data_IF_533322394369
#
_entry.id   IF_533322394369
#
_cell.length_a   1.000
_cell.length_b   1.000
_cell.length_c   1.000
_cell.angle_alpha   90.00
_cell.angle_beta   90.00
_cell.angle_gamma   90.00
#
_symmetry.space_group_name_H-M   'P 1'
#
loop_
_entity.id
_entity.type
_entity.pdbx_description
1 polymer ?
#
# COMPACT_ATOMS: atom_id res chain seq x y z
N UNK A 1 -0.96 11.82 -6.70
CA UNK A 1 -0.22 12.55 -6.79
C UNK A 1 0.64 12.99 -5.24
N UNK A 2 0.04 14.04 -5.02
CA UNK A 2 0.25 14.36 -3.63
C UNK A 2 0.54 13.08 -2.31
N UNK A 3 -0.35 12.35 -2.39
CA UNK A 3 0.08 11.57 -1.21
C UNK A 3 1.46 10.72 -1.84
N UNK A 4 1.52 10.11 -2.73
CA UNK A 4 2.76 9.40 -3.12
C UNK A 4 3.96 10.20 -3.37
N UNK A 5 3.70 11.43 -3.60
CA UNK A 5 5.28 12.05 -2.97
C UNK A 5 5.65 12.20 -2.01
N UNK A 6 5.04 12.27 -0.69
CA UNK A 6 4.44 11.90 0.57
C UNK A 6 5.48 11.12 0.95
N UNK A 7 5.05 9.91 0.65
CA UNK A 7 5.43 8.68 1.12
C UNK A 7 6.98 8.32 0.44
N UNK A 8 7.10 9.18 -0.85
CA UNK A 8 8.01 9.05 -1.85
C UNK A 8 9.14 9.44 -1.12
N UNK A 9 9.13 10.88 -0.32
CA UNK A 9 10.11 11.41 -0.08
C UNK A 9 10.56 10.75 1.75
N UNK A 10 9.24 10.48 2.03
CA UNK A 10 9.67 9.64 3.53
C UNK A 10 10.18 8.36 3.30
N UNK A 11 9.95 7.52 2.19
CA UNK A 11 11.00 6.37 1.36
C UNK A 11 12.61 6.81 1.97
N UNK A 12 12.89 7.84 1.93
CA UNK A 12 14.10 8.20 1.68
C UNK A 12 15.09 8.13 3.54
N UNK A 13 13.92 8.07 4.25
CA UNK A 13 14.51 8.27 5.83
C UNK A 13 15.31 7.28 6.12
N UNK A 14 15.77 7.36 7.03
CA UNK A 14 16.74 5.73 7.39
C UNK A 14 15.93 4.92 8.18
N UNK A 15 15.02 4.98 8.87
CA UNK A 15 13.89 4.33 9.24
C UNK A 15 12.78 4.52 8.21
N UNK A 16 11.91 3.26 7.95
CA UNK A 16 10.28 3.71 7.50
C UNK A 16 9.56 4.23 8.14
N UNK A 17 8.77 5.41 8.32
CA UNK A 17 7.66 6.03 9.49
C UNK A 17 6.72 5.31 9.46
N UNK A 18 6.03 4.07 8.79
CA UNK A 18 4.82 3.23 8.97
C UNK A 18 5.85 2.19 9.26
N UNK A 19 7.13 2.17 10.04
CA UNK A 19 7.15 0.56 10.62
C UNK A 19 7.46 0.89 12.28
N UNK A 20 7.42 1.99 12.55
CA UNK A 20 8.05 2.06 13.85
C UNK A 20 6.23 2.71 15.30
N UNK A 21 6.07 2.50 15.95
CA UNK A 21 5.18 3.05 16.62
C UNK A 21 5.38 4.31 17.37
N UNK A 22 4.65 5.58 17.13
CA UNK A 22 4.93 6.93 17.87
C UNK A 22 4.02 6.66 18.95
N UNK A 23 5.12 7.13 20.03
CA UNK A 23 4.24 7.14 21.42
C UNK A 23 2.61 7.99 21.87
N UNK A 24 2.65 8.96 20.71
CA UNK A 24 0.93 9.01 20.90
C UNK A 24 0.11 8.13 20.04
N UNK A 25 1.02 6.73 19.42
CA UNK A 25 -0.06 5.92 19.09
C UNK A 25 -0.64 4.53 19.91
N UNK A 26 0.51 4.52 20.50
CA UNK A 26 0.43 3.52 21.61
C UNK A 26 -0.89 3.32 22.47
N UNK A 27 -1.76 4.35 22.82
CA UNK A 27 -2.72 4.18 23.28
C UNK A 27 -4.09 3.89 22.08
N UNK A 28 -3.84 3.86 20.87
CA UNK A 28 -4.99 3.66 20.14
C UNK A 28 -4.45 2.14 19.23
N UNK A 29 -3.88 1.35 20.29
CA UNK A 29 -3.63 -0.25 20.10
C UNK A 29 -2.92 -0.24 18.77
N UNK A 30 -1.26 0.94 18.71
CA UNK A 30 -0.69 0.33 17.90
C UNK A 30 0.36 -1.15 17.49
N UNK A 31 0.55 -1.62 16.68
CA UNK A 31 1.27 -3.07 16.41
C UNK A 31 2.62 -2.72 15.14
N UNK A 32 3.79 -2.50 15.39
CA UNK A 32 4.76 -2.68 14.64
C UNK A 32 4.88 -3.46 13.66
N UNK A 33 4.41 -4.53 13.97
CA UNK A 33 3.98 -5.63 13.16
C UNK A 33 2.57 -6.42 12.83
N UNK A 34 1.66 -6.77 11.88
CA UNK A 34 0.54 -7.23 11.73
C UNK A 34 0.68 -8.26 12.48
N UNK A 35 0.91 -9.17 13.60
CA UNK A 35 1.22 -10.52 14.09
C UNK A 35 -0.34 -10.97 14.26
N UNK A 36 -1.22 -11.81 13.94
CA UNK A 36 -2.18 -12.69 15.41
C UNK A 36 -2.38 -11.99 16.64
N UNK A 37 -3.65 -11.71 16.62
CA UNK A 37 -4.56 -11.62 17.76
C UNK A 37 -3.78 -12.88 19.18
N UNK A 38 -2.87 -12.23 19.85
CA UNK A 38 -3.26 -13.57 21.16
C UNK A 38 -4.47 -13.55 21.95
N UNK A 39 -4.52 -14.56 22.26
CA UNK A 39 -6.06 -14.23 22.82
C UNK A 39 -6.08 -14.30 24.69
N UNK A 40 -4.38 -14.13 24.56
CA UNK A 40 -4.48 -13.86 26.21
C UNK A 40 -3.01 -13.40 26.17
N UNK A 41 -2.74 -12.60 27.28
CA UNK A 41 -1.00 -12.32 27.62
C UNK A 41 -0.98 -13.21 29.05
N UNK A 42 -0.05 -14.21 28.32
CA UNK A 42 -0.09 -14.63 29.92
C UNK A 42 1.29 -14.37 30.84
N UNK A 43 0.92 -13.82 32.20
CA UNK A 43 1.78 -13.84 32.46
C UNK A 43 3.24 -14.16 33.01
N UNK A 44 3.65 -15.13 32.65
CA UNK A 44 4.57 -16.13 32.92
C UNK A 44 5.54 -15.87 31.60
N UNK A 45 5.77 -14.89 31.00
CA UNK A 45 6.43 -14.67 29.86
C UNK A 45 8.04 -13.78 30.69
N UNK A 46 8.90 -14.39 31.01
CA UNK A 46 10.02 -13.97 32.00
C UNK A 46 10.94 -13.25 30.71
N UNK A 47 10.94 -13.23 29.57
CA UNK A 47 11.65 -12.61 28.70
C UNK A 47 10.97 -11.15 28.50
N UNK A 48 11.84 -9.88 28.49
CA UNK A 48 12.13 -8.72 28.03
C UNK A 48 12.01 -9.16 26.31
N UNK A 49 10.68 -9.16 25.82
CA UNK A 49 11.07 -9.69 24.57
C UNK A 49 10.91 -8.41 23.79
N UNK A 50 12.12 -7.89 23.21
CA UNK A 50 12.69 -6.92 22.39
C UNK A 50 11.86 -7.14 21.01
N UNK A 51 11.42 -8.24 20.56
CA UNK A 51 11.05 -8.43 19.97
C UNK A 51 9.53 -8.44 20.23
N UNK A 52 8.71 -7.23 19.62
CA UNK A 52 7.18 -6.87 18.75
C UNK A 52 6.07 -8.00 18.89
N UNK A 53 5.57 -8.35 19.93
CA UNK A 53 4.43 -8.79 20.18
C UNK A 53 3.46 -7.90 20.92
N UNK A 54 2.63 -7.64 20.91
CA UNK A 54 0.93 -7.07 21.36
C UNK A 54 0.87 -7.02 22.28
N UNK A 55 1.35 -7.84 23.58
CA UNK A 55 1.48 -7.32 24.74
C UNK A 55 2.24 -6.48 25.38
N UNK A 56 2.40 -5.17 25.56
CA UNK A 56 3.22 -4.37 26.98
C UNK A 56 2.95 -4.84 28.02
N UNK A 57 3.60 -4.75 29.51
CA UNK A 57 3.60 -4.76 30.31
C UNK A 57 3.97 -3.13 30.55
N UNK A 58 3.44 -2.01 31.57
CA UNK A 58 3.77 -1.22 31.94
C UNK A 58 4.16 -1.06 33.07
N UNK A 59 5.73 -1.09 33.66
CA UNK A 59 6.17 -0.67 35.13
C UNK A 59 7.42 0.13 34.37
N UNK A 60 7.45 1.42 35.14
CA UNK A 60 8.71 2.04 35.43
C UNK A 60 9.80 1.32 36.27
N UNK A 61 10.78 0.95 35.39
CA UNK A 61 12.19 0.42 36.38
C UNK A 61 13.13 1.62 36.33
N UNK A 62 13.20 2.29 37.93
CA UNK A 62 14.32 2.82 38.32
C UNK A 62 14.56 2.02 39.44
N UNK A 63 15.72 0.67 38.89
CA UNK A 63 16.62 0.38 39.46
C UNK A 63 17.13 -1.08 39.03
N UNK A 64 18.41 -1.13 39.42
CA UNK A 64 19.22 -1.85 39.12
C UNK A 64 19.31 -3.46 39.77
N UNK A 65 18.74 -4.09 40.04
CA UNK A 65 18.90 -5.40 40.98
C UNK A 65 18.24 -6.14 40.25
N UNK A 66 18.51 -7.16 39.68
CA UNK A 66 17.98 -8.41 39.41
C UNK A 66 17.63 -9.60 40.23
N UNK A 67 16.86 -10.36 39.84
CA UNK A 67 16.39 -11.73 40.60
C UNK A 67 15.43 -11.47 41.20
N UNK A 68 14.11 -12.46 40.84
CA UNK A 68 13.25 -13.42 41.90
C UNK A 68 12.35 -12.63 42.57
N UNK A 69 11.99 -11.88 42.09
CA UNK A 69 10.05 -11.40 42.15
C UNK A 69 9.34 -11.40 41.37
N UNK A 70 8.19 -12.11 41.30
CA UNK A 70 7.58 -12.47 40.00
C UNK A 70 6.75 -11.51 39.66
N UNK A 71 6.79 -10.96 38.76
CA UNK A 71 6.02 -9.93 37.38
C UNK A 71 4.71 -10.16 38.09
N UNK A 72 4.08 -8.97 38.81
CA UNK A 72 2.41 -8.89 39.04
C UNK A 72 2.04 -7.78 38.09
N UNK A 73 2.20 -8.11 36.75
CA UNK A 73 1.60 -7.27 35.22
C UNK A 73 0.20 -7.78 36.28
N UNK A 74 -0.67 -6.37 36.43
CA UNK A 74 -2.04 -6.13 36.04
C UNK A 74 -2.71 -6.25 34.97
N UNK A 75 -3.67 -6.99 34.72
CA UNK A 75 -4.70 -7.53 33.58
C UNK A 75 -4.55 -5.97 32.98
N UNK A 76 -3.59 -5.37 32.31
CA UNK A 76 -4.09 -4.42 31.22
C UNK A 76 -4.87 -4.84 30.16
N UNK A 77 -6.50 -5.05 30.26
CA UNK A 77 -7.11 -4.65 29.14
C UNK A 77 -6.27 -3.96 27.85
N UNK A 78 -6.28 -4.51 26.80
CA UNK A 78 -5.69 -3.62 25.69
C UNK A 78 -6.75 -2.27 25.70
N UNK A 79 -6.17 -0.67 26.13
CA UNK A 79 -7.11 0.21 25.94
C UNK A 79 -7.46 0.70 24.00
N UNK A 80 -7.69 -0.70 23.51
CA UNK A 80 -8.20 -0.30 22.06
C UNK A 80 -8.66 -1.74 21.70
N UNK A 81 -10.32 -1.46 21.37
CA UNK A 81 -10.92 -2.75 21.39
C UNK A 81 -9.96 -3.69 19.74
N UNK A 82 -9.05 -3.03 18.72
CA UNK A 82 -9.02 -4.03 17.83
C UNK A 82 -7.36 -3.83 17.78
N UNK A 83 -6.49 -4.31 17.65
CA UNK A 83 -5.08 -3.96 17.19
C UNK A 83 -4.61 -3.48 15.41
N UNK A 84 -4.05 -2.26 15.62
CA UNK A 84 -4.33 -1.54 14.03
C UNK A 84 -2.94 -1.29 13.62
N UNK A 85 -2.32 -1.67 12.45
CA UNK A 85 -0.76 -1.80 12.13
C UNK A 85 -0.45 -0.11 11.86
N UNK A 86 0.63 -0.17 12.21
CA UNK A 86 1.56 0.98 12.08
C UNK A 86 1.23 1.77 10.84
N UNK A 87 1.01 0.89 9.37
CA UNK A 87 0.92 1.66 8.41
C UNK A 87 -0.66 2.34 8.05
N UNK A 88 -1.21 1.88 8.88
CA UNK A 88 -2.67 2.56 8.95
C UNK A 88 -2.84 3.81 9.83
N UNK A 89 -2.46 4.09 10.67
CA UNK A 89 -2.03 4.84 12.01
C UNK A 89 -0.91 6.35 11.09
N UNK A 90 0.12 5.50 10.49
CA UNK A 90 0.57 6.36 9.58
C UNK A 90 -0.49 7.33 8.54
N UNK A 91 -1.13 6.53 7.73
CA UNK A 91 -1.74 7.22 6.69
C UNK A 91 -3.11 8.04 7.52
N UNK A 92 -3.41 7.14 8.45
CA UNK A 92 -4.68 8.51 8.87
C UNK A 92 -4.80 9.43 10.06
N UNK A 93 -3.42 9.00 10.79
CA UNK A 93 -3.05 10.27 11.85
C UNK A 93 -1.93 11.26 11.26
N UNK A 94 -1.01 10.78 10.46
CA UNK A 94 0.20 11.76 9.88
C UNK A 94 -0.01 12.11 8.71
N UNK A 95 -0.11 11.08 7.58
CA UNK A 95 -0.72 11.93 6.04
C UNK A 95 -1.94 12.59 5.36
N UNK A 96 -3.15 11.99 6.29
CA UNK A 96 -4.15 12.43 6.01
C UNK A 96 -5.10 13.39 7.36
N UNK A 97 -4.28 13.32 8.56
CA UNK A 97 -4.88 13.79 9.65
C UNK A 97 -6.34 13.58 9.79
N UNK A 98 -6.56 12.48 9.51
CA UNK A 98 -8.19 12.37 9.70
C UNK A 98 -8.84 13.16 11.23
N UNK A 99 -9.77 13.79 11.33
CA UNK A 99 -10.73 14.01 11.58
C UNK A 99 -11.77 12.90 12.88
N UNK A 100 -11.60 13.05 14.08
CA UNK A 100 -12.29 11.83 14.87
C UNK A 100 -13.70 11.85 14.66
N UNK A 101 -14.20 13.13 14.07
CA UNK A 101 -15.97 13.73 14.29
C UNK A 101 -15.96 14.19 12.80
N UNK A 102 -17.21 13.53 11.90
CA UNK A 102 -17.85 13.90 10.37
C UNK A 102 -18.23 15.81 10.17
N UNK A 103 -18.21 16.54 11.55
CA UNK A 103 -18.66 17.72 11.61
C UNK A 103 -18.97 18.26 12.59
N UNK A 104 -18.11 20.09 12.83
CA UNK A 104 -18.41 21.03 11.60
C UNK A 104 -17.26 21.38 11.24
N UNK A 105 -15.93 21.10 11.75
CA UNK A 105 -14.50 21.72 11.29
C UNK A 105 -13.42 20.75 10.32
N UNK A 106 -13.94 21.03 9.05
CA UNK A 106 -12.89 20.53 7.84
C UNK A 106 -11.37 20.97 7.98
N UNK A 107 -11.63 21.45 9.63
CA UNK A 107 -9.73 21.79 10.00
C UNK A 107 -8.79 22.84 8.83
N UNK A 108 -7.54 22.73 8.86
CA UNK A 108 -6.88 23.27 8.24
C UNK A 108 -6.00 22.76 7.37
N UNK A 109 -6.01 23.63 5.60
CA UNK A 109 -5.35 22.40 4.87
C UNK A 109 -4.10 21.85 5.39
N UNK A 110 -3.75 20.81 5.25
CA UNK A 110 -1.92 20.43 5.66
C UNK A 110 -1.33 20.63 4.57
N UNK A 111 -0.71 21.72 4.97
CA UNK A 111 0.79 22.09 4.21
C UNK A 111 1.77 21.37 3.70
N UNK A 112 2.06 20.30 4.41
CA UNK A 112 2.96 19.31 3.67
C UNK A 112 2.37 18.58 2.79
N UNK A 113 1.00 18.67 2.37
CA UNK A 113 0.20 17.85 1.50
C UNK A 113 -0.01 19.04 0.50
N UNK A 114 0.01 20.45 1.01
CA UNK A 114 -0.75 21.63 0.11
C UNK A 114 1.23 21.77 -0.63
N UNK A 115 2.10 21.89 -0.17
CA UNK A 115 3.16 21.69 -1.10
C UNK A 115 3.70 20.42 -1.66
N UNK A 116 3.07 19.24 -1.83
CA UNK A 116 3.59 18.27 -2.71
C UNK A 116 2.51 18.20 -3.54
N UNK A 117 1.27 18.76 -2.91
CA UNK A 117 0.63 18.93 -4.55
C UNK A 117 0.73 19.93 -5.49
N UNK A 118 1.20 21.37 -4.72
CA UNK A 118 2.04 22.06 -5.79
C UNK A 118 3.23 21.82 -6.49
N UNK A 119 3.94 20.73 -5.89
CA UNK A 119 4.93 20.03 -6.24
C UNK A 119 4.79 19.04 -7.70
N UNK A 120 3.62 18.68 -7.65
CA UNK A 120 2.63 17.67 -8.12
C UNK A 120 2.66 18.48 -9.50
N UNK A 121 2.06 19.92 -9.11
CA UNK A 121 1.59 20.46 -10.72
C UNK A 121 2.69 21.19 -11.30
N UNK A 122 3.79 21.65 -10.83
CA UNK A 122 4.95 22.08 -11.10
C UNK A 122 6.15 21.27 -12.27
N UNK A 123 5.66 19.74 -11.32
CA UNK A 123 6.66 18.71 -12.29
C UNK A 123 5.66 18.14 -13.56
N UNK A 124 3.89 18.29 -13.60
CA UNK A 124 3.07 18.21 -14.58
C UNK A 124 3.35 19.07 -15.78
N UNK A 125 3.56 20.39 -15.25
CA UNK A 125 3.68 21.65 -16.11
C UNK A 125 5.19 21.56 -17.12
N UNK A 126 5.99 20.92 -16.32
CA UNK A 126 7.61 21.03 -16.78
C UNK A 126 7.89 19.87 -17.24
N UNK A 127 7.15 18.84 -17.32
CA UNK A 127 7.26 16.98 -17.44
C UNK A 127 6.38 17.18 -19.54
N UNK A 128 6.68 17.46 -20.19
CA UNK A 128 6.80 17.07 -21.52
C UNK A 128 7.30 16.10 -22.25
N UNK A 129 7.78 14.85 -21.09
CA UNK A 129 8.70 14.37 -21.55
C UNK A 129 7.79 12.60 -21.17
N UNK A 130 7.09 12.04 -22.50
CA UNK A 130 6.15 10.72 -22.13
C UNK A 130 7.02 9.42 -21.94
N UNK A 131 8.29 9.46 -22.54
CA UNK A 131 9.33 8.30 -23.14
C UNK A 131 9.49 7.83 -21.56
N UNK A 132 10.10 8.85 -21.01
CA UNK A 132 10.94 7.53 -19.60
C UNK A 132 9.71 7.54 -18.84
N UNK A 133 8.60 8.29 -18.20
CA UNK A 133 7.25 8.02 -17.63
C UNK A 133 6.77 7.10 -18.24
N UNK A 134 6.66 6.47 -19.36
CA UNK A 134 5.90 5.36 -19.89
C UNK A 134 6.51 4.15 -20.03
N UNK A 135 7.81 4.47 -19.92
CA UNK A 135 8.54 3.13 -19.59
C UNK A 135 9.00 2.33 -18.28
N UNK A 136 9.83 3.19 -17.78
CA UNK A 136 10.21 3.16 -16.69
C UNK A 136 9.21 2.63 -15.63
N UNK A 137 7.89 2.59 -15.63
CA UNK A 137 6.84 1.66 -14.83
C UNK A 137 6.99 -0.13 -15.16
N UNK A 138 7.62 -0.24 -16.17
CA UNK A 138 7.52 -1.79 -16.21
C UNK A 138 8.82 -2.62 -16.05
N UNK A 139 9.93 -0.94 -15.88
CA UNK A 139 10.89 -1.75 -15.43
C UNK A 139 10.73 -2.24 -14.14
N UNK A 140 10.33 -1.11 -13.18
CA UNK A 140 9.80 -1.45 -12.22
C UNK A 140 9.07 -2.54 -11.82
N UNK A 141 7.82 -3.31 -12.35
CA UNK A 141 6.62 -4.22 -12.51
C UNK A 141 8.13 -5.43 -12.08
N UNK A 142 8.53 -5.53 -13.07
CA UNK A 142 9.52 -6.30 -13.54
C UNK A 142 10.72 -6.72 -12.32
N UNK A 143 11.17 -5.80 -11.69
CA UNK A 143 12.04 -5.66 -10.76
C UNK A 143 11.05 -6.27 -9.55
N UNK A 144 9.90 -5.54 -9.66
CA UNK A 144 9.17 -5.90 -8.45
C UNK A 144 8.23 -7.53 -8.20
N UNK A 145 8.09 -8.01 -9.54
CA UNK A 145 7.31 -9.26 -9.87
C UNK A 145 8.81 -10.10 -10.09
N UNK A 146 10.22 -10.17 -10.47
CA UNK A 146 11.24 -11.61 -10.00
C UNK A 146 11.45 -11.34 -8.55
N UNK A 147 11.26 -10.14 -7.85
CA UNK A 147 11.49 -9.91 -5.96
C UNK A 147 10.31 -10.61 -5.78
N UNK A 148 8.88 -10.78 -5.86
CA UNK A 148 8.34 -11.02 -5.26
C UNK A 148 7.81 -12.17 -5.71
N UNK A 149 8.19 -12.75 -6.96
CA UNK A 149 8.12 -14.26 -6.89
C UNK A 149 9.58 -14.96 -6.09
N UNK A 150 10.58 -14.83 -5.60
CA UNK A 150 11.22 -15.23 -5.12
C UNK A 150 11.23 -15.34 -3.73
N UNK A 151 9.75 -14.76 -2.98
CA UNK A 151 9.96 -14.70 -1.52
C UNK A 151 9.10 -15.93 -0.91
N UNK A 152 9.05 -15.73 0.04
CA UNK A 152 7.89 -17.49 1.16
C UNK A 152 6.82 -17.28 1.03
N UNK A 153 6.11 -17.66 0.16
CA UNK A 153 4.82 -17.72 0.80
C UNK A 153 3.83 -17.05 -0.71
N UNK A 154 4.51 -16.25 -2.00
CA UNK A 154 4.09 -16.17 -2.81
C UNK A 154 3.12 -16.69 -3.60
N UNK A 155 3.43 -18.14 -3.70
CA UNK A 155 2.67 -19.18 -4.29
C UNK A 155 0.68 -18.87 -3.48
N UNK A 156 1.03 -18.56 -2.40
CA UNK A 156 -0.70 -18.19 -1.84
C UNK A 156 -0.99 -17.68 -2.44
N UNK A 157 -0.77 -16.26 -2.46
CA UNK A 157 -1.09 -14.82 -3.65
C UNK A 157 -0.96 -15.41 -4.71
N UNK A 158 -0.67 -16.05 -5.48
CA UNK A 158 -0.89 -16.63 -7.29
C UNK A 158 -1.89 -17.27 -7.08
N UNK A 159 -2.15 -18.41 -5.95
CA UNK A 159 -3.50 -18.97 -5.99
C UNK A 159 -4.67 -18.47 -5.82
N UNK A 160 -4.86 -17.43 -5.00
CA UNK A 160 -5.91 -16.55 -4.59
C UNK A 160 -6.21 -15.52 -5.48
N UNK A 161 -5.02 -15.26 -6.85
CA UNK A 161 -5.50 -14.44 -7.83
C UNK A 161 -6.03 -15.27 -8.72
N UNK A 162 -5.57 -16.97 -8.92
CA UNK A 162 -5.50 -17.48 -10.09
C UNK A 162 -6.95 -18.10 -10.18
N UNK A 163 -7.27 -18.59 -8.86
CA UNK A 163 -8.22 -19.64 -8.42
C UNK A 163 -9.28 -19.12 -8.91
N UNK A 164 -10.49 -19.47 -9.89
CA UNK A 164 -11.45 -19.03 -10.29
C UNK A 164 -12.79 -19.29 -9.42
N UNK A 165 -13.61 -18.40 -8.94
CA UNK A 165 -15.08 -18.84 -7.71
C UNK A 165 -16.35 -18.45 -9.20
N UNK A 166 -16.28 -20.10 -9.44
CA UNK A 166 -17.18 -20.06 -10.59
C UNK A 166 -18.92 -19.69 -10.33
N UNK A 167 -19.02 -19.60 -9.05
CA UNK A 167 -20.42 -18.91 -8.65
C UNK A 167 -20.46 -17.76 -7.88
N UNK A 168 -19.37 -16.98 -8.79
CA UNK A 168 -19.13 -15.37 -8.93
C UNK A 168 -19.47 -15.33 -10.27
N UNK A 169 -19.36 -16.19 -11.22
CA UNK A 169 -19.39 -15.51 -12.38
C UNK A 169 -21.45 -15.48 -12.56
N UNK A 170 -22.18 -16.34 -12.28
CA UNK A 170 -23.50 -16.01 -12.04
C UNK A 170 -24.27 -14.64 -11.71
N UNK A 171 -23.24 -14.10 -11.38
CA UNK A 171 -23.29 -12.31 -10.39
C UNK A 171 -23.64 -11.74 -11.64
N UNK A 172 -24.74 -10.62 -11.48
CA UNK A 172 -24.34 -9.84 -12.51
C UNK A 172 -22.81 -8.40 -11.78
N UNK A 173 -23.78 -8.22 -10.78
CA UNK A 173 -22.78 -7.54 -10.31
C UNK A 173 -21.32 -7.68 -10.48
N UNK A 174 -21.00 -8.89 -10.54
CA UNK A 174 -19.40 -9.02 -11.40
C UNK A 174 -19.12 -8.67 -12.93
N UNK A 175 -20.21 -8.55 -13.54
CA UNK A 175 -20.06 -8.36 -15.27
C UNK A 175 -20.32 -7.06 -15.29
N UNK A 176 -20.61 -6.29 -14.07
CA UNK A 176 -21.12 -4.65 -14.02
C UNK A 176 -19.45 -4.23 -13.68
N UNK A 177 -18.83 -4.43 -12.74
CA UNK A 177 -17.65 -4.27 -12.58
C UNK A 177 -16.61 -4.51 -13.51
N UNK A 178 -16.56 -5.65 -13.64
CA UNK A 178 -15.41 -6.08 -15.03
C UNK A 178 -15.62 -4.75 -16.43
N UNK A 179 -16.69 -4.66 -16.68
CA UNK A 179 -16.91 -3.85 -17.85
C UNK A 179 -16.86 -2.04 -17.74
N UNK A 180 -16.81 -1.89 -16.01
CA UNK A 180 -16.67 -0.75 -15.35
C UNK A 180 -15.29 -0.68 -15.51
N UNK A 181 -14.55 -1.90 -15.07
CA UNK A 181 -12.85 -1.79 -14.75
C UNK A 181 -12.03 -1.44 -16.16
N UNK A 182 -12.90 -2.23 -17.42
CA UNK A 182 -11.97 -1.99 -19.03
C UNK A 182 -12.69 -0.87 -18.81
N UNK A 183 -14.08 -0.08 -18.75
CA UNK A 183 -14.11 1.21 -19.09
C UNK A 183 -13.11 2.48 -18.71
N UNK A 184 -13.07 2.44 -17.88
CA UNK A 184 -12.17 3.47 -16.54
C UNK A 184 -10.28 2.96 -17.01
N UNK A 185 -9.95 1.44 -17.47
CA UNK A 185 -8.98 1.19 -17.58
C UNK A 185 -8.34 1.85 -18.43
N UNK A 186 -8.92 2.08 -19.91
CA UNK A 186 -8.91 1.86 -21.69
C UNK A 186 -8.94 3.62 -21.47
N UNK A 187 -9.54 4.61 -20.29
CA UNK A 187 -10.09 5.87 -20.66
C UNK A 187 -11.30 6.17 -21.53
N UNK A 188 -11.97 4.99 -22.44
CA UNK A 188 -12.76 5.19 -22.99
C UNK A 188 -13.58 6.48 -23.31
N UNK A 189 -13.64 7.49 -24.23
CA UNK A 189 -14.74 8.74 -24.30
C UNK A 189 -14.31 9.72 -23.49
N UNK A 190 -13.00 9.77 -23.03
CA UNK A 190 -12.43 10.82 -21.69
C UNK A 190 -12.13 11.78 -22.63
N UNK A 191 -11.93 11.33 -23.61
CA UNK A 191 -11.32 12.78 -24.79
C UNK A 191 -9.70 13.13 -24.85
N UNK A 192 -8.75 12.12 -24.09
CA UNK A 192 -7.46 12.67 -24.14
C UNK A 192 -7.11 11.15 -25.49
N UNK A 193 -7.83 10.17 -25.46
CA UNK A 193 -7.22 9.44 -26.60
C UNK A 193 -7.90 10.14 -28.37
N UNK A 194 -8.61 10.74 -28.14
CA UNK A 194 -9.57 11.62 -29.14
C UNK A 194 -8.57 13.13 -29.66
N UNK A 195 -7.62 13.52 -28.27
CA UNK A 195 -7.14 14.38 -28.51
C UNK A 195 -5.84 14.21 -29.28
N UNK A 196 -4.93 12.84 -28.76
CA UNK A 196 -4.21 11.90 -29.39
C UNK A 196 -4.45 11.21 -31.47
N UNK A 197 -5.71 11.17 -31.12
CA UNK A 197 -5.77 10.52 -32.56
C UNK A 197 -5.55 11.74 -33.39
N UNK A 198 -6.12 13.23 -33.14
CA UNK A 198 -5.85 14.60 -34.11
C UNK A 198 -4.88 15.19 -34.30
N UNK A 199 -3.73 14.37 -33.45
CA UNK A 199 -2.44 15.03 -33.94
C UNK A 199 -1.89 13.71 -34.63
N UNK A 200 -2.48 12.51 -34.98
CA UNK A 200 -2.05 11.04 -36.00
C UNK A 200 -2.48 11.36 -37.23
N UNK A 201 -1.31 10.66 -38.35
CA UNK A 201 -1.59 11.05 -39.59
C UNK A 201 -2.99 10.23 -39.97
N UNK A 202 -3.57 11.25 -40.97
CA UNK A 202 -4.48 10.47 -41.55
C UNK A 202 -4.78 9.31 -42.44
N UNK A 203 -3.44 8.58 -42.89
CA UNK A 203 -3.41 7.64 -43.37
C UNK A 203 -2.96 6.27 -42.40
N UNK A 204 -2.93 6.48 -41.31
CA UNK A 204 -2.39 5.61 -39.97
C UNK A 204 -3.48 4.61 -39.59
N UNK A 205 -2.59 3.26 -39.41
CA UNK A 205 -3.66 2.56 -38.63
C UNK A 205 -4.06 2.04 -37.67
N UNK A 206 -5.15 3.04 -37.84
CA UNK A 206 -6.06 3.38 -36.07
C UNK A 206 -6.55 1.93 -35.46
N UNK A 207 -6.85 1.12 -36.36
CA UNK A 207 -7.14 -0.41 -35.60
C UNK A 207 -6.12 -0.89 -35.31
N UNK A 208 -5.00 -1.05 -35.97
CA UNK A 208 -3.62 -1.68 -34.96
C UNK A 208 -3.13 -1.02 -34.29
N UNK A 209 -3.09 0.03 -34.20
CA UNK A 209 -2.44 1.06 -32.79
C UNK A 209 -3.78 0.38 -31.51
N UNK A 210 -4.82 1.05 -31.86
CA UNK A 210 -6.45 0.62 -30.74
C UNK A 210 -5.97 -1.06 -30.64
N UNK A 211 -5.79 -1.98 -31.05
CA UNK A 211 -5.64 -3.18 -30.49
C UNK A 211 -4.34 -3.85 -30.07
N UNK A 212 -2.85 -2.73 -30.26
CA UNK A 212 -2.24 -3.16 -29.40
C UNK A 212 -2.48 -2.24 -28.22
N UNK A 213 -2.83 -1.09 -27.84
CA UNK A 213 -3.27 -0.67 -26.52
C UNK A 213 -4.05 -1.48 -25.52
N UNK A 214 -5.26 -1.67 -26.52
CA UNK A 214 -5.84 -2.63 -25.58
C UNK A 214 -5.42 -4.10 -24.99
N UNK A 215 -4.54 -4.85 -25.81
CA UNK A 215 -3.87 -6.05 -25.33
C UNK A 215 -2.47 -5.34 -24.54
N UNK A 216 -1.73 -4.67 -24.65
CA UNK A 216 -1.06 -4.10 -23.76
C UNK A 216 -1.95 -3.68 -22.39
N UNK A 217 -2.52 -2.90 -22.46
CA UNK A 217 -3.49 -3.12 -21.02
C UNK A 217 -3.98 -3.82 -20.46
N UNK A 218 -4.25 -5.14 -21.08
CA UNK A 218 -4.83 -6.47 -20.32
C UNK A 218 -3.37 -6.88 -19.90
N UNK A 219 -2.31 -6.92 -20.67
CA UNK A 219 -1.19 -7.96 -20.20
C UNK A 219 -0.50 -7.00 -19.20
N UNK A 220 -0.13 -5.87 -19.20
CA UNK A 220 -0.05 -4.95 -17.95
C UNK A 220 -0.75 -5.12 -16.50
N UNK A 221 -2.00 -5.30 -17.03
CA UNK A 221 -3.17 -5.38 -15.55
C UNK A 221 -2.75 -6.91 -14.88
N UNK A 222 -2.43 -7.93 -15.58
CA UNK A 222 -2.36 -9.42 -15.18
C UNK A 222 -0.92 -9.21 -14.64
N UNK A 223 0.08 -8.99 -15.14
CA UNK A 223 1.74 -8.34 -14.80
C UNK A 223 1.67 -7.72 -12.97
N UNK A 224 0.74 -6.65 -13.42
CA UNK A 224 0.76 -5.97 -11.87
C UNK A 224 0.31 -7.16 -11.20
N UNK A 225 -1.24 -7.61 -11.76
CA UNK A 225 -2.13 -8.53 -10.59
C UNK A 225 -0.81 -9.87 -9.99
N UNK A 226 0.29 -10.25 -11.06
CA UNK A 226 1.09 -10.99 -10.29
C UNK A 226 1.74 -10.12 -9.30
N UNK A 227 2.27 -9.52 -9.36
CA UNK A 227 3.29 -8.42 -8.61
C UNK A 227 2.98 -7.81 -7.35
N UNK A 228 1.40 -7.73 -7.73
CA UNK A 228 0.80 -7.30 -6.07
C UNK A 228 0.33 -8.46 -5.26
N UNK A 229 0.21 -10.25 -5.65
CA UNK A 229 -0.45 -10.74 -4.98
C UNK A 229 0.45 -11.77 -4.61
N UNK A 230 1.74 -12.12 -5.33
CA UNK A 230 2.93 -12.39 -4.56
C UNK A 230 3.63 -11.61 -3.33
N UNK A 231 3.38 -10.23 -3.42
CA UNK A 231 3.90 -9.23 -2.37
C UNK A 231 3.42 -10.04 -0.97
N UNK A 232 1.44 -9.65 -1.64
CA UNK A 232 0.81 -10.31 0.01
C UNK A 232 0.69 -11.15 0.29
N UNK A 233 0.91 -12.38 -0.69
CA UNK A 233 1.34 -13.81 -0.65
C UNK A 233 2.34 -14.08 0.58
N UNK A 234 3.46 -13.19 0.61
CA UNK A 234 4.60 -12.99 1.80
C UNK A 234 4.27 -12.26 2.94
N UNK A 235 3.41 -11.44 2.59
CA UNK A 235 2.74 -10.54 3.69
C UNK A 235 1.85 -11.58 4.74
N UNK A 236 0.72 -12.29 4.03
CA UNK A 236 0.22 -13.41 4.73
C UNK A 236 1.40 -14.52 5.20
N UNK A 237 1.68 -15.01 4.49
CA UNK A 237 2.13 -16.49 5.58
C UNK A 237 3.21 -15.85 6.63
N UNK A 238 3.64 -14.27 6.42
CA UNK A 238 4.44 -14.11 7.34
C UNK A 238 3.80 -13.40 8.95
N UNK A 239 2.48 -12.91 8.81
CA UNK A 239 1.45 -12.42 9.61
C UNK A 239 0.75 -13.63 9.84
N UNK A 240 0.44 -14.67 9.28
CA UNK A 240 -0.15 -15.82 9.62
C UNK A 240 -2.11 -15.65 9.21
N UNK A 241 -2.36 -14.65 8.38
CA UNK A 241 -3.22 -13.92 8.18
C UNK A 241 -4.11 -15.10 6.82
N UNK A 242 -4.88 -14.80 6.18
CA UNK A 242 -5.58 -15.01 5.32
C UNK A 242 -5.40 -13.91 3.88
N UNK A 243 -4.27 -13.27 2.44
CA UNK A 243 -4.29 -12.88 1.50
C UNK A 243 -5.59 -11.77 1.56
N UNK A 244 -6.93 -12.46 1.61
CA UNK A 244 -8.35 -11.73 1.36
C UNK A 244 -8.46 -11.01 2.83
N UNK A 245 -7.26 -10.78 3.92
CA UNK A 245 -7.66 -9.95 4.95
C UNK A 245 -6.48 -8.97 5.28
N UNK A 246 -5.34 -9.31 4.10
CA UNK A 246 -4.33 -8.24 4.24
C UNK A 246 -4.71 -7.27 2.95
N UNK A 247 -5.19 -7.99 2.01
CA UNK A 247 -5.85 -7.19 0.52
C UNK A 247 -6.96 -6.11 0.41
N UNK A 248 -6.90 -4.96 1.44
CA UNK A 248 -7.98 -4.28 1.79
C UNK A 248 -8.41 -3.31 0.27
N UNK A 249 -8.91 -3.25 -0.09
CA UNK A 249 -9.03 -2.79 -1.39
C UNK A 249 -9.12 -1.18 -1.11
N UNK A 250 -9.18 -0.86 -2.51
CA UNK A 250 -9.38 0.82 -2.66
C UNK A 250 -7.57 1.80 -2.11
N UNK A 251 -7.77 2.74 -1.51
CA UNK A 251 -6.63 3.85 -1.41
C UNK A 251 -5.73 3.08 -0.38
N UNK A 252 -6.39 2.43 0.77
CA UNK A 252 -5.89 1.17 1.84
C UNK A 252 -5.01 0.31 1.11
N UNK A 253 -5.28 -0.12 -0.36
CA UNK A 253 -4.70 -0.84 -1.19
C UNK A 253 -2.71 -0.49 -0.59
N UNK A 254 -2.80 0.76 -1.76
CA UNK A 254 -1.72 1.40 -2.10
C UNK A 254 -0.68 1.99 -1.10
N UNK A 255 -1.71 2.97 -0.30
CA UNK A 255 -0.98 3.69 0.81
C UNK A 255 -0.63 3.32 2.57
N UNK A 256 -1.24 1.55 2.82
CA UNK A 256 -1.32 1.26 3.75
C UNK A 256 -0.69 -0.56 3.54
N UNK A 257 -1.60 -1.45 2.87
CA UNK A 257 -1.23 -2.25 3.05
C UNK A 257 -0.10 -2.97 2.20
N UNK A 258 0.32 -2.03 0.97
CA UNK A 258 1.65 -2.21 0.32
C UNK A 258 3.10 -1.49 1.36
N UNK A 259 2.54 -0.67 1.53
CA UNK A 259 4.08 -0.11 2.57
C UNK A 259 4.67 -1.72 3.71
N UNK A 260 3.20 -1.94 4.25
CA UNK A 260 3.22 -2.51 5.01
C UNK A 260 3.90 -3.65 5.05
N UNK A 261 3.69 -4.67 3.41
CA UNK A 261 3.74 -5.43 2.69
C UNK A 261 5.42 -5.24 1.96
N UNK A 262 5.81 -4.23 1.70
CA UNK A 262 7.14 -3.97 1.13
C UNK A 262 8.18 -3.40 2.54
N UNK A 263 7.82 -3.29 3.59
CA UNK A 263 8.64 -3.03 5.15
C UNK A 263 9.16 -4.15 5.60
N UNK A 264 8.71 -5.56 5.08
CA UNK A 264 9.32 -6.79 5.02
C UNK A 264 10.01 -7.67 4.44
N UNK A 265 10.39 -6.53 3.63
CA UNK A 265 11.25 -7.33 2.34
C UNK A 265 12.55 -6.52 2.92
N UNK A 266 14.00 -7.71 2.83
CA UNK A 266 15.35 -6.63 3.29
C UNK A 266 15.63 -5.42 2.23
N UNK A 267 16.05 -4.73 2.93
CA UNK A 267 16.30 -3.16 2.51
C UNK A 267 14.92 -2.59 1.65
N UNK A 268 14.04 -2.48 2.86
CA UNK A 268 13.03 -1.80 2.79
C UNK A 268 12.81 -0.66 2.19
N UNK A 269 13.48 0.52 2.41
CA UNK A 269 13.58 1.75 1.89
C UNK A 269 14.15 1.69 0.27
N UNK A 270 14.73 0.58 -0.40
CA UNK A 270 14.74 0.28 -1.84
C UNK A 270 13.33 -0.03 -2.36
N UNK A 271 13.07 -0.84 -2.01
CA UNK A 271 11.42 -1.30 -2.74
C UNK A 271 10.57 -0.51 -2.59
N UNK A 272 10.58 0.53 -1.01
CA UNK A 272 9.05 1.44 -0.79
C UNK A 272 9.99 2.36 -2.10
N UNK A 273 10.99 3.50 -2.24
CA UNK A 273 11.45 4.66 -3.07
C UNK A 273 10.96 3.95 -4.43
N UNK A 274 10.99 3.06 -5.40
CA UNK A 274 10.95 2.11 -6.36
C UNK A 274 9.20 2.27 -6.44
N UNK A 275 8.88 1.43 -5.25
CA UNK A 275 7.34 1.55 -5.32
C UNK A 275 6.87 2.83 -5.72
N UNK A 276 6.84 3.69 -5.02
CA UNK A 276 6.13 5.38 -4.75
C UNK A 276 6.44 5.94 -5.40
N UNK A 277 7.88 6.10 -6.24
CA UNK A 277 8.37 6.37 -7.28
C UNK A 277 7.48 5.87 -8.79
N UNK A 278 7.71 4.29 -8.97
CA UNK A 278 6.57 3.82 -10.09
C UNK A 278 5.21 4.73 -10.02
N UNK A 279 4.22 4.44 -8.61
CA UNK A 279 2.97 5.02 -8.77
C UNK A 279 2.75 6.77 -9.19
N UNK A 280 3.95 7.43 -8.91
CA UNK A 280 3.98 8.98 -9.29
C UNK A 280 4.36 9.24 -10.80
N UNK A 281 5.37 8.64 -11.24
CA UNK A 281 5.24 7.92 -12.77
C UNK A 281 3.98 7.88 -13.70
N UNK A 282 2.75 6.70 -13.21
CA UNK A 282 1.94 6.33 -13.43
C UNK A 282 0.78 7.32 -13.31
N UNK A 283 0.69 8.12 -12.24
CA UNK A 283 0.01 9.12 -11.94
C UNK A 283 -0.01 10.42 -13.15
N UNK A 284 1.64 10.69 -12.88
CA UNK A 284 1.79 11.53 -14.23
C UNK A 284 1.56 11.26 -15.45
N UNK A 285 1.67 10.20 -15.72
CA UNK A 285 1.20 10.00 -17.48
C UNK A 285 0.04 9.95 -17.66
N UNK A 286 -1.17 9.60 -16.42
CA UNK A 286 -2.51 9.71 -16.53
C UNK A 286 -3.03 11.36 -16.74
N UNK A 287 -1.87 12.63 -15.92
CA UNK A 287 -2.62 13.55 -15.92
C UNK A 287 -1.90 14.55 -17.15
N UNK A 288 -0.98 13.84 -17.97
CA UNK A 288 -0.73 14.75 -19.15
C UNK A 288 -1.60 13.87 -20.25
N UNK A 289 -2.14 12.72 -20.36
CA UNK A 289 -3.44 12.33 -21.10
C UNK A 289 -4.29 13.20 -21.31
#
# INVERSE_FOLDING_TARGET
MAYTLIYFFSSMQKTLPWTVCEDEWLPLGCVEQSTQKLDYCSMNITQLLTDNKACRCFLNVTDSILSDQGFNCTNVTYQGDVPVPVAQLYFDKTVINKADDFYPDTGNPQWKLALCLLLSWIVVVLCLVVYFTATFPYVILLILLIRGATLDGAIDGVKYFLIPEWSKLADLKVWIAAAGHMFFSLSVSFGGIIMFGSYNKFSNNVYGDALLIAVMDLVTSIIAGFVIFTTFGALAKKTGLEVSEVARGGYGLAFVAYPEALSNLPLPQLWSVLFFFMLFTLGLDSEVR
#
